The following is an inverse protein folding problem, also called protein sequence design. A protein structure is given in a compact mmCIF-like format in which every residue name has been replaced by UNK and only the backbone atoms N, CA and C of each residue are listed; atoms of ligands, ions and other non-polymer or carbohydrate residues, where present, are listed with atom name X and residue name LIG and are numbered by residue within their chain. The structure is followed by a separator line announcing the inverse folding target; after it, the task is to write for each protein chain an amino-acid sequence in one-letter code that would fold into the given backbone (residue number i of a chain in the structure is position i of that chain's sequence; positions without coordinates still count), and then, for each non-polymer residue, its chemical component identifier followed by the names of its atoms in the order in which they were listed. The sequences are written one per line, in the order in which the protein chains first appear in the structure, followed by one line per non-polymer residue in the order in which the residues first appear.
data_IF_743249588028
#
_entry.id   IF_743249588028
#
_cell.length_a   1.000
_cell.length_b   1.000
_cell.length_c   1.000
_cell.angle_alpha   90.00
_cell.angle_beta   90.00
_cell.angle_gamma   90.00
#
_symmetry.space_group_name_H-M   'P 1'
#
loop_
_entity.id
_entity.type
_entity.pdbx_description
1 polymer ?
#
# COMPACT_ATOMS: atom_id res chain seq x y z
N UNK A 1 8.62 -3.80 -3.78
CA UNK A 1 7.94 -3.60 -5.28
C UNK A 1 7.15 -4.47 -5.19
N UNK A 2 6.34 -4.67 -5.64
CA UNK A 2 4.88 -4.76 -6.03
C UNK A 2 4.61 -5.56 -7.07
N UNK A 3 3.95 -7.29 -7.47
CA UNK A 3 4.20 -7.12 -8.92
C UNK A 3 2.89 -7.94 -8.98
N UNK A 4 2.09 -6.51 -10.19
CA UNK A 4 0.65 -6.64 -10.72
C UNK A 4 0.76 -7.03 -12.04
N UNK A 5 -0.22 -8.54 -12.48
CA UNK A 5 -0.35 -8.61 -13.65
C UNK A 5 0.69 -9.10 -14.12
N UNK A 6 1.93 -9.88 -13.60
CA UNK A 6 3.11 -10.12 -14.09
C UNK A 6 4.28 -8.87 -14.30
N UNK A 7 3.63 -7.53 -14.03
CA UNK A 7 4.51 -6.55 -14.22
C UNK A 7 4.68 -5.51 -13.06
N UNK A 8 6.04 -5.81 -13.02
CA UNK A 8 7.10 -4.97 -11.32
C UNK A 8 6.35 -3.60 -11.53
N UNK A 9 5.54 -2.81 -10.18
CA UNK A 9 5.06 -2.07 -9.86
C UNK A 9 6.02 -1.35 -8.41
N UNK A 10 6.22 -0.37 -8.63
CA UNK A 10 7.10 0.84 -7.86
C UNK A 10 6.24 1.27 -7.27
N UNK A 11 6.44 1.24 -5.68
CA UNK A 11 5.84 1.76 -4.33
C UNK A 11 6.46 3.14 -3.91
N UNK A 12 6.00 4.92 -4.32
CA UNK A 12 6.15 5.35 -3.74
C UNK A 12 5.41 6.19 -3.22
N UNK A 13 5.90 6.74 -1.77
CA UNK A 13 4.75 7.11 -1.00
C UNK A 13 4.84 8.98 -0.91
N UNK A 14 4.60 9.66 -2.20
CA UNK A 14 4.53 10.63 -2.26
C UNK A 14 3.45 11.35 -1.59
N UNK A 15 3.66 12.92 -1.54
CA UNK A 15 2.81 13.67 -0.48
C UNK A 15 0.90 13.63 -1.21
N UNK A 16 1.11 13.60 -2.47
CA UNK A 16 -0.69 13.65 -2.91
C UNK A 16 -1.04 12.31 -2.61
N UNK A 17 0.03 11.08 -2.92
CA UNK A 17 -0.44 9.91 -2.50
C UNK A 17 -1.16 9.41 -1.24
N UNK A 18 -0.29 10.09 -0.34
CA UNK A 18 -0.40 9.70 0.83
C UNK A 18 -1.43 10.84 1.54
N UNK A 19 -2.08 11.66 1.14
CA UNK A 19 -2.83 12.98 1.56
C UNK A 19 -4.29 11.89 0.93
N UNK A 20 -4.13 11.55 -0.03
CA UNK A 20 -5.02 10.73 -0.91
C UNK A 20 -6.01 9.80 -0.35
N UNK A 21 -4.69 8.89 0.99
CA UNK A 21 -5.02 7.27 1.12
C UNK A 21 -5.63 7.93 2.03
N UNK A 22 -4.85 8.97 3.09
CA UNK A 22 -5.53 9.40 4.07
C UNK A 22 -7.01 9.86 4.72
N UNK A 23 -7.39 10.56 3.20
CA UNK A 23 -9.03 10.88 2.91
C UNK A 23 -9.74 9.86 2.80
N UNK A 24 -9.56 8.61 2.37
CA UNK A 24 -9.89 7.29 2.13
C UNK A 24 -10.03 6.49 3.16
N UNK A 25 -8.91 6.32 4.02
CA UNK A 25 -8.22 5.35 5.08
C UNK A 25 -8.28 5.59 6.53
N UNK A 26 -8.63 7.30 6.52
CA UNK A 26 -8.22 7.72 7.96
C UNK A 26 -6.61 8.19 8.11
N UNK A 27 -6.57 8.76 9.12
CA UNK A 27 -4.90 9.20 9.75
C UNK A 27 -3.69 8.14 9.33
N UNK A 28 -2.98 8.53 8.96
CA UNK A 28 -1.73 7.29 8.82
C UNK A 28 -1.55 6.67 10.01
N UNK A 29 -1.11 7.53 10.70
CA UNK A 29 -1.34 6.89 12.63
C UNK A 29 -1.76 6.10 12.68
N UNK A 30 -3.37 6.25 12.52
CA UNK A 30 -3.84 5.15 13.39
C UNK A 30 -3.72 3.88 11.84
N UNK A 31 -2.98 4.38 10.86
CA UNK A 31 -3.24 2.73 9.53
C UNK A 31 -1.68 2.28 10.48
N UNK A 32 -0.85 3.24 10.96
CA UNK A 32 0.40 2.21 10.76
C UNK A 32 0.65 1.65 12.52
N UNK A 33 -0.19 2.35 13.44
CA UNK A 33 -0.88 1.35 14.82
C UNK A 33 -1.45 0.06 14.16
N UNK A 34 -2.66 0.18 13.39
CA UNK A 34 -3.11 -0.91 13.03
C UNK A 34 -2.62 -2.26 12.08
N UNK A 35 -1.77 -1.24 11.51
CA UNK A 35 -0.97 -2.54 10.69
C UNK A 35 -0.04 -3.06 11.85
N UNK A 36 0.64 -2.31 12.39
CA UNK A 36 1.69 -3.26 13.41
C UNK A 36 0.51 -4.01 14.80
N UNK A 37 -0.54 -3.55 14.62
CA UNK A 37 -1.53 -4.56 15.72
C UNK A 37 -1.96 -6.20 15.13
N UNK A 38 -1.75 -6.15 13.70
CA UNK A 38 -2.40 -7.01 12.66
C UNK A 38 -3.89 -6.99 12.59
N UNK A 39 -4.45 -5.45 12.52
CA UNK A 39 -5.80 -5.46 12.29
C UNK A 39 -5.89 -4.49 11.02
N UNK A 40 -5.27 -4.64 10.19
CA UNK A 40 -5.47 -4.04 8.88
C UNK A 40 -6.05 -4.31 7.64
N UNK A 41 -7.02 -4.01 7.47
CA UNK A 41 -7.99 -4.94 6.20
C UNK A 41 -7.43 -5.01 4.88
N UNK A 42 -8.02 -6.33 4.17
CA UNK A 42 -7.30 -6.72 2.52
C UNK A 42 -7.49 -5.48 1.86
N UNK A 43 -9.17 -4.75 2.17
CA UNK A 43 -9.08 -3.87 1.39
C UNK A 43 -8.56 -2.54 1.61
N UNK A 44 -7.86 -1.99 3.04
CA UNK A 44 -7.28 -1.03 3.14
C UNK A 44 -6.48 -1.18 2.83
N UNK A 45 -5.16 -2.64 3.17
CA UNK A 45 -3.92 -2.73 2.71
C UNK A 45 -3.78 -2.73 0.84
N UNK A 46 -4.60 -2.63 0.06
CA UNK A 46 -4.66 -2.84 -1.34
C UNK A 46 -4.80 -1.04 -1.69
N UNK A 47 -5.80 -0.78 -1.63
CA UNK A 47 -6.34 0.81 -1.19
C UNK A 47 -4.71 1.56 -1.28
N UNK A 48 -4.12 1.33 -0.09
CA UNK A 48 -2.97 1.66 0.19
C UNK A 48 -1.63 1.55 -0.77
N UNK A 49 -1.36 0.14 -1.24
CA UNK A 49 -0.83 0.09 -2.64
C UNK A 49 -0.97 1.13 -3.21
N UNK A 50 -2.14 0.88 -3.71
CA UNK A 50 -2.80 1.62 -5.14
C UNK A 50 -2.30 2.85 -4.95
N UNK A 51 -2.96 3.50 -4.14
CA UNK A 51 -2.64 4.83 -4.01
C UNK A 51 -0.95 5.39 -3.87
N UNK A 52 -0.10 4.66 -3.61
CA UNK A 52 1.58 4.73 -3.59
C UNK A 52 1.82 4.06 -4.71
N UNK A 53 1.76 3.83 -5.72
CA UNK A 53 2.15 2.83 -7.19
C UNK A 53 2.68 4.69 -7.62
N UNK A 54 3.66 4.34 -7.95
CA UNK A 54 4.61 5.80 -8.61
C UNK A 54 3.92 5.70 -10.17
N UNK A 55 3.06 4.61 -11.04
CA UNK A 55 2.07 4.78 -11.97
C UNK A 55 1.46 3.40 -12.04
N UNK A 56 0.13 4.55 -12.03
CA UNK A 56 -0.97 3.63 -12.03
C UNK A 56 -2.17 3.72 -13.27
N UNK A 57 -1.20 3.94 -14.17
CA UNK A 57 -2.31 3.87 -15.68
C UNK A 57 -2.02 2.38 -15.98
N UNK A 58 -3.25 2.17 -16.33
CA UNK A 58 -3.78 0.77 -16.29
C UNK A 58 -3.88 0.09 -15.45
N UNK A 59 -3.94 -0.06 -14.17
CA UNK A 59 -3.72 -0.59 -13.13
C UNK A 59 -5.13 0.34 -12.05
N UNK A 60 -6.14 -1.14 -11.80
CA UNK A 60 -6.98 -0.92 -11.12
C UNK A 60 -6.50 -1.40 -9.95
N UNK A 61 -7.67 -0.69 -8.30
CA UNK A 61 -7.86 -1.40 -7.08
C UNK A 61 -8.16 -2.93 -7.17
N UNK A 62 -8.96 -3.15 -7.93
CA UNK A 62 -9.18 -4.75 -8.00
C UNK A 62 -7.77 -5.26 -8.57
N UNK A 63 -7.20 -4.82 -9.52
CA UNK A 63 -6.20 -5.91 -9.55
C UNK A 63 -5.10 -5.61 -8.63
N UNK A 64 -5.02 -4.72 -7.85
CA UNK A 64 -3.82 -4.45 -6.69
C UNK A 64 -4.35 -5.50 -5.51
N UNK A 65 -5.78 -5.46 -5.39
CA UNK A 65 -6.37 -6.28 -3.98
C UNK A 65 -6.05 -8.20 -4.78
N UNK A 66 -6.32 -8.29 -6.06
CA UNK A 66 -6.53 -9.87 -6.27
C UNK A 66 -4.85 -10.24 -6.71
N UNK A 67 -4.13 -9.38 -6.48
CA UNK A 67 -2.73 -9.47 -6.64
C UNK A 67 -2.12 -10.32 -5.17
N UNK A 68 -2.83 -8.82 -3.76
CA UNK A 68 -2.06 -9.10 -2.88
C UNK A 68 -3.00 -10.56 -2.32
N UNK A 69 -3.90 -10.84 -2.94
CA UNK A 69 -4.54 -12.76 -2.31
C UNK A 69 -4.18 -13.70 -3.03
N UNK A 70 -3.57 -13.22 -4.33
CA UNK A 70 -2.70 -13.99 -5.07
C UNK A 70 -1.00 -14.43 -4.19
N UNK A 71 -0.75 -13.60 -3.96
CA UNK A 71 0.66 -13.22 -3.33
C UNK A 71 0.62 -13.93 -1.65
N UNK A 72 -0.77 -13.57 -0.99
CA UNK A 72 -0.83 -14.05 0.25
C UNK A 72 -0.46 -12.81 1.18
N UNK A 73 -0.93 -12.78 2.24
CA UNK A 73 -1.15 -11.59 2.93
C UNK A 73 0.38 -11.69 3.69
N UNK A 74 1.19 -12.58 3.94
CA UNK A 74 2.33 -12.82 4.65
C UNK A 74 3.36 -12.46 3.47
N UNK A 75 3.17 -12.53 2.16
CA UNK A 75 4.18 -12.10 1.17
C UNK A 75 4.35 -10.42 1.34
N UNK A 76 2.64 -10.25 1.60
CA UNK A 76 2.87 -8.63 1.49
C UNK A 76 3.05 -7.91 2.50
N UNK A 77 3.46 -8.72 3.26
CA UNK A 77 3.88 -7.70 5.08
C UNK A 77 5.26 -7.07 4.88
N UNK A 78 6.26 -7.62 3.75
CA UNK A 78 7.50 -7.30 3.44
C UNK A 78 7.55 -5.95 2.98
N UNK A 79 6.51 -5.63 1.69
CA UNK A 79 6.42 -4.29 0.72
C UNK A 79 5.63 -3.46 2.06
N UNK A 80 4.60 -3.88 2.69
CA UNK A 80 3.44 -3.00 3.43
C UNK A 80 4.57 -2.29 4.65
N UNK A 81 5.48 -2.99 5.02
CA UNK A 81 6.54 -3.19 6.27
C UNK A 81 7.39 -2.05 5.74
N UNK A 82 7.58 -1.91 4.24
CA UNK A 82 8.71 -1.34 4.02
C UNK A 82 8.40 0.48 3.49
N UNK A 83 7.12 0.07 3.06
CA UNK A 83 6.19 1.52 2.82
C UNK A 83 5.86 2.35 4.07
N UNK A 84 5.29 1.65 5.50
CA UNK A 84 5.24 1.69 6.61
C UNK A 84 6.16 2.95 6.88
N UNK A 85 7.70 2.52 7.33
CA UNK A 85 8.92 2.91 7.03
C UNK A 85 9.06 3.96 6.96
N UNK A 86 9.15 3.86 5.27
CA UNK A 86 9.18 5.18 4.60
C UNK A 86 8.53 6.51 5.19
N UNK A 87 6.94 5.97 5.57
CA UNK A 87 5.63 7.10 5.39
C UNK A 87 6.50 7.62 7.07
N UNK A 88 7.09 6.80 7.83
CA UNK A 88 7.21 7.53 9.22
C UNK A 88 8.61 8.46 9.40
N UNK A 89 9.64 7.53 8.64
CA UNK A 89 10.66 8.22 8.44
C UNK A 89 11.31 9.68 7.56
N UNK A 90 10.53 9.09 6.51
CA UNK A 90 10.76 9.55 5.54
C UNK A 90 11.57 9.10 4.34
N UNK A 91 11.60 9.70 3.12
CA UNK A 91 12.23 9.16 1.95
C UNK A 91 13.55 9.47 1.36
N UNK A 92 13.67 10.46 2.53
CA UNK A 92 15.31 11.57 2.12
C UNK A 92 16.14 10.91 2.59
#
# INVERSE_FOLDING_TARGET
MLEISGAPCILRPSFSALVAAEEELGPLFALVERAGAGELRLSEMASLFWHCLASREGVSREAVGETVMRQGLARCAGPLRVLLGQILQGTG
#
